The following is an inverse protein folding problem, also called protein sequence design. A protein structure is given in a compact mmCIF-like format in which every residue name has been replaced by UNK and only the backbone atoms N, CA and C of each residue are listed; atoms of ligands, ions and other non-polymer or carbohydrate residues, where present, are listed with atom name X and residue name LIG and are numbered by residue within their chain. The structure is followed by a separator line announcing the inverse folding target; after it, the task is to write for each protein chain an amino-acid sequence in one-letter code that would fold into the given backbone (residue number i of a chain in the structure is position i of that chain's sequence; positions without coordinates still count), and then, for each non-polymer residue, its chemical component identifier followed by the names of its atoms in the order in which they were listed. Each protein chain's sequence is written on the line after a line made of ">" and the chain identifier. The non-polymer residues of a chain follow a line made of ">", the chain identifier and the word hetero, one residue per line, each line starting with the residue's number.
data_IF_037384635111
#
_entry.id   IF_037384635111
#
_cell.length_a   1.000
_cell.length_b   1.000
_cell.length_c   1.000
_cell.angle_alpha   90.00
_cell.angle_beta   90.00
_cell.angle_gamma   90.00
#
_symmetry.space_group_name_H-M   'P 1'
#
loop_
_entity.id
_entity.type
_entity.pdbx_description
1 polymer ?
#
# COMPACT_ATOMS: atom_id res chain seq x y z
N UNK A 1 61.49 -51.62 -31.94
CA UNK A 1 60.69 -52.14 -33.06
C UNK A 1 59.60 -50.80 -32.87
N UNK A 2 59.13 -49.94 -33.58
CA UNK A 2 58.80 -48.64 -33.65
C UNK A 2 56.53 -49.00 -33.41
N UNK A 3 56.04 -48.66 -32.33
CA UNK A 3 55.06 -48.74 -32.09
C UNK A 3 54.51 -48.20 -30.81
N UNK A 4 55.07 -47.29 -30.44
CA UNK A 4 54.48 -46.39 -28.67
C UNK A 4 54.44 -45.15 -28.85
N UNK A 5 54.40 -44.42 -30.13
CA UNK A 5 54.89 -43.01 -30.05
C UNK A 5 53.69 -42.75 -30.68
N UNK A 6 53.23 -43.21 -31.17
CA UNK A 6 51.93 -42.67 -32.07
C UNK A 6 50.48 -42.66 -31.83
N UNK A 7 50.08 -43.33 -30.89
CA UNK A 7 48.99 -43.33 -29.67
C UNK A 7 48.61 -41.91 -29.40
N UNK A 8 49.61 -40.86 -28.66
CA UNK A 8 49.34 -39.66 -28.01
C UNK A 8 49.77 -38.80 -29.01
N UNK A 9 50.06 -38.66 -30.43
CA UNK A 9 49.52 -37.82 -31.17
C UNK A 9 48.58 -37.65 -31.93
N UNK A 10 47.77 -38.82 -32.18
CA UNK A 10 46.13 -38.66 -32.16
C UNK A 10 45.18 -38.41 -31.38
N UNK A 11 45.42 -38.67 -30.12
CA UNK A 11 44.75 -37.99 -28.94
C UNK A 11 44.66 -36.44 -28.61
N UNK A 12 45.59 -36.29 -29.30
CA UNK A 12 46.18 -34.55 -28.79
C UNK A 12 44.80 -33.87 -30.38
N UNK A 13 45.49 -34.35 -31.19
CA UNK A 13 44.79 -33.83 -32.53
C UNK A 13 43.39 -34.04 -32.59
N UNK A 14 42.93 -35.30 -32.27
CA UNK A 14 41.10 -35.27 -32.30
C UNK A 14 40.98 -33.77 -31.11
N UNK A 15 41.72 -33.57 -29.93
CA UNK A 15 41.00 -32.81 -28.84
C UNK A 15 41.30 -31.16 -29.16
N UNK A 16 41.78 -30.82 -30.21
CA UNK A 16 42.62 -29.88 -31.04
C UNK A 16 41.73 -29.50 -32.00
N UNK A 17 41.11 -30.80 -32.73
CA UNK A 17 40.14 -30.90 -33.71
C UNK A 17 38.73 -30.36 -32.85
N UNK A 18 38.51 -30.70 -31.64
CA UNK A 18 36.71 -30.58 -30.95
C UNK A 18 36.86 -29.54 -30.34
N UNK A 19 38.30 -28.69 -30.06
CA UNK A 19 38.47 -27.17 -29.22
C UNK A 19 38.38 -26.21 -30.83
N UNK A 20 38.37 -26.68 -31.86
CA UNK A 20 38.26 -25.85 -32.63
C UNK A 20 36.75 -25.76 -33.45
N UNK A 21 36.43 -27.10 -33.60
CA UNK A 21 34.86 -27.15 -33.85
C UNK A 21 33.99 -26.47 -32.73
N UNK A 22 34.13 -26.20 -31.38
CA UNK A 22 33.47 -25.78 -30.63
C UNK A 22 33.40 -24.42 -30.54
N UNK A 23 35.08 -23.42 -30.73
CA UNK A 23 34.94 -22.55 -31.13
C UNK A 23 34.20 -21.93 -32.28
N UNK A 24 34.48 -22.84 -33.38
CA UNK A 24 33.54 -22.63 -34.86
C UNK A 24 32.06 -22.56 -34.32
N UNK A 25 31.19 -23.04 -33.60
CA UNK A 25 30.29 -23.33 -32.98
C UNK A 25 29.51 -22.58 -32.24
N UNK A 26 30.65 -22.02 -31.31
CA UNK A 26 30.18 -20.59 -30.78
C UNK A 26 30.38 -19.22 -31.20
N UNK A 27 31.20 -19.26 -32.63
CA UNK A 27 31.32 -17.80 -33.36
C UNK A 27 30.03 -17.85 -34.39
N UNK A 28 29.36 -19.59 -35.08
CA UNK A 28 28.19 -19.41 -35.99
C UNK A 28 27.19 -19.10 -35.08
N UNK A 29 26.97 -18.88 -33.75
CA UNK A 29 25.75 -18.65 -33.02
C UNK A 29 25.55 -16.79 -32.73
N UNK A 30 26.49 -15.78 -33.17
CA UNK A 30 26.90 -14.42 -32.82
C UNK A 30 26.68 -14.18 -34.44
N UNK A 31 25.93 -13.98 -35.18
CA UNK A 31 25.51 -13.20 -36.14
C UNK A 31 24.21 -13.27 -36.52
N UNK A 32 23.44 -11.97 -36.08
CA UNK A 32 22.25 -11.33 -36.79
C UNK A 32 22.06 -12.00 -37.78
N UNK A 33 21.17 -12.58 -38.22
CA UNK A 33 20.46 -13.01 -39.53
C UNK A 33 18.88 -11.88 -39.19
N UNK A 34 19.69 -10.42 -40.52
CA UNK A 34 18.28 -9.59 -41.18
C UNK A 34 17.25 -11.05 -41.55
N UNK A 35 16.48 -11.28 -40.95
CA UNK A 35 15.09 -11.67 -41.76
C UNK A 35 13.96 -10.51 -41.07
N UNK A 36 13.82 -9.47 -41.85
CA UNK A 36 12.09 -9.43 -41.61
C UNK A 36 11.04 -9.97 -42.02
N UNK A 37 11.06 -10.61 -40.62
CA UNK A 37 9.95 -11.22 -40.35
C UNK A 37 8.92 -10.28 -39.77
N UNK A 38 8.05 -9.70 -40.39
CA UNK A 38 7.20 -9.03 -40.43
C UNK A 38 6.42 -10.27 -39.12
N UNK A 39 6.58 -9.93 -37.72
CA UNK A 39 5.63 -10.13 -36.89
C UNK A 39 5.16 -9.29 -37.03
N UNK A 40 3.94 -9.59 -37.70
CA UNK A 40 2.86 -8.96 -36.90
C UNK A 40 2.54 -9.33 -35.60
N UNK A 41 3.25 -8.57 -34.81
CA UNK A 41 2.65 -7.94 -32.92
C UNK A 41 1.23 -7.37 -33.45
N UNK A 42 0.29 -8.72 -33.21
CA UNK A 42 -0.97 -8.70 -32.87
C UNK A 42 -0.62 -7.59 -31.55
N UNK A 43 -0.92 -6.56 -31.75
CA UNK A 43 -1.78 -5.26 -31.27
C UNK A 43 -2.54 -6.00 -29.78
N UNK A 44 -2.01 -7.12 -29.62
CA UNK A 44 -2.63 -6.75 -27.81
C UNK A 44 -2.72 -5.55 -26.81
N UNK A 45 -3.57 -5.08 -27.43
CA UNK A 45 -3.89 -4.09 -27.14
C UNK A 45 -4.49 -3.95 -25.67
N UNK A 46 -3.63 -4.23 -24.84
CA UNK A 46 -4.54 -3.77 -23.27
C UNK A 46 -5.39 -3.02 -22.98
N UNK A 47 -6.84 -3.63 -22.63
CA UNK A 47 -7.64 -2.63 -23.16
C UNK A 47 -7.01 -1.14 -22.40
N UNK A 48 -7.33 -0.20 -23.16
CA UNK A 48 -6.55 1.34 -22.47
C UNK A 48 -7.56 1.28 -21.58
N UNK A 49 -7.22 1.61 -20.15
CA UNK A 49 -7.98 1.63 -18.96
C UNK A 49 -8.51 2.67 -19.05
N UNK A 50 -10.00 3.36 -18.94
CA UNK A 50 -10.66 4.22 -18.87
C UNK A 50 -10.19 5.28 -17.38
N UNK A 51 -10.07 6.11 -17.75
CA UNK A 51 -9.77 7.13 -16.40
C UNK A 51 -10.84 6.73 -14.70
N UNK A 52 -12.52 6.38 -16.36
CA UNK A 52 -13.33 6.26 -15.32
C UNK A 52 -13.02 5.22 -14.17
N UNK A 53 -12.71 4.65 -14.90
CA UNK A 53 -12.34 2.91 -13.67
C UNK A 53 -11.27 2.95 -12.55
N UNK A 54 -11.02 4.51 -12.16
CA UNK A 54 -10.27 4.36 -10.71
C UNK A 54 -11.49 5.55 -10.14
N UNK A 55 -12.58 5.88 -10.69
CA UNK A 55 -13.13 6.53 -10.05
C UNK A 55 -14.45 5.56 -9.03
N UNK A 56 -14.39 6.02 -7.74
CA UNK A 56 -15.50 5.13 -6.66
C UNK A 56 -16.61 5.96 -7.29
N UNK A 57 -17.73 4.50 -7.52
CA UNK A 57 -19.16 5.48 -7.77
C UNK A 57 -19.86 4.95 -6.48
N UNK A 58 -20.67 5.64 -6.05
CA UNK A 58 -22.04 5.31 -5.34
C UNK A 58 -22.55 3.49 -5.48
N UNK A 59 -22.33 2.41 -4.73
CA UNK A 59 -22.73 1.39 -4.50
C UNK A 59 -22.03 0.48 -4.49
N UNK A 60 -22.05 -0.89 -5.44
CA UNK A 60 -21.22 -1.87 -5.79
C UNK A 60 -20.08 -1.54 -6.74
N UNK A 61 -18.73 -1.76 -6.22
CA UNK A 61 -17.53 -1.18 -6.79
C UNK A 61 -16.77 -2.88 -7.25
N UNK A 62 -17.18 -4.01 -6.75
CA UNK A 62 -16.71 -4.94 -7.48
C UNK A 62 -16.32 -4.84 -8.28
N UNK A 63 -17.22 -4.84 -9.66
CA UNK A 63 -16.64 -5.07 -10.65
C UNK A 63 -15.77 -4.27 -11.53
N UNK A 64 -15.75 -2.70 -10.48
CA UNK A 64 -14.62 -2.04 -11.24
C UNK A 64 -13.10 -2.35 -10.79
N UNK A 65 -13.31 -2.77 -9.46
CA UNK A 65 -11.90 -3.47 -9.05
C UNK A 65 -11.27 -4.93 -9.56
N UNK A 66 -12.50 -5.57 -10.49
CA UNK A 66 -11.97 -6.65 -11.12
C UNK A 66 -11.61 -5.87 -12.87
N UNK A 67 -11.47 -5.04 -13.10
CA UNK A 67 -11.27 -4.56 -14.21
C UNK A 67 -9.96 -3.74 -14.04
N UNK A 68 -9.69 -3.07 -12.68
CA UNK A 68 -8.05 -3.40 -12.97
C UNK A 68 -7.05 -3.71 -12.68
N UNK A 69 -5.99 -3.79 -12.53
CA UNK A 69 -4.89 -4.72 -12.54
C UNK A 69 -4.84 -5.23 -11.17
N UNK A 70 -4.73 -6.56 -11.54
CA UNK A 70 -4.92 -7.48 -10.21
C UNK A 70 -3.04 -7.62 -8.82
N UNK A 71 -3.82 -6.74 -8.14
CA UNK A 71 -2.51 -6.91 -7.42
C UNK A 71 -2.51 -7.88 -6.63
N UNK A 72 -2.79 -8.97 -6.68
CA UNK A 72 -2.20 -10.21 -6.26
C UNK A 72 -1.45 -10.97 -7.19
N UNK A 73 -0.83 -10.42 -8.78
CA UNK A 73 -0.31 -10.57 -9.58
C UNK A 73 1.00 -10.10 -9.31
N UNK A 74 0.89 -9.03 -8.22
CA UNK A 74 1.79 -8.37 -8.56
C UNK A 74 3.62 -8.56 -7.33
N UNK A 75 4.42 -8.39 -7.41
CA UNK A 75 5.17 -8.88 -6.92
C UNK A 75 5.19 -7.34 -5.58
N UNK A 76 5.73 -8.35 -3.85
CA UNK A 76 5.12 -7.33 -2.62
C UNK A 76 6.84 -7.46 -2.05
N UNK A 77 7.28 -5.81 -1.49
CA UNK A 77 8.31 -6.47 -0.38
C UNK A 77 7.94 -7.99 0.16
N UNK A 78 8.90 -8.18 1.14
CA UNK A 78 8.76 -9.25 1.87
C UNK A 78 8.71 -8.64 2.95
N UNK A 79 7.66 -8.59 3.70
CA UNK A 79 7.35 -8.04 5.26
C UNK A 79 8.00 -8.26 6.21
N UNK A 80 8.64 -7.11 7.25
CA UNK A 80 9.11 -7.92 8.20
C UNK A 80 7.96 -8.02 9.62
N UNK A 81 8.12 -9.02 10.63
CA UNK A 81 6.98 -9.31 11.31
C UNK A 81 8.49 -9.21 12.34
N UNK A 82 7.22 -9.08 14.05
CA UNK A 82 7.51 -9.63 15.05
C UNK A 82 7.66 -11.06 15.42
N UNK A 83 8.34 -11.62 15.93
CA UNK A 83 8.64 -12.62 16.01
C UNK A 83 7.61 -13.72 16.89
N UNK A 84 7.19 -12.93 18.26
CA UNK A 84 5.95 -13.46 19.24
C UNK A 84 4.83 -11.57 18.97
N UNK A 85 3.70 -12.96 19.06
CA UNK A 85 2.81 -11.15 18.95
C UNK A 85 2.94 -10.40 19.90
N UNK A 86 2.26 -8.96 19.80
CA UNK A 86 2.41 -8.28 20.82
C UNK A 86 1.32 -8.72 21.91
N UNK A 87 1.37 -8.82 22.80
CA UNK A 87 0.93 -9.42 24.14
C UNK A 87 1.43 -10.38 25.26
N UNK A 88 2.46 -11.36 23.95
CA UNK A 88 2.97 -12.13 24.54
C UNK A 88 4.10 -12.02 25.78
N UNK A 89 4.74 -12.33 26.56
CA UNK A 89 5.73 -11.90 28.00
C UNK A 89 7.17 -11.25 27.32
N UNK A 90 7.24 -11.27 26.28
CA UNK A 90 8.57 -11.45 25.14
C UNK A 90 8.86 -10.06 24.31
N UNK A 91 7.66 -9.73 24.31
CA UNK A 91 7.35 -8.65 23.17
C UNK A 91 7.39 -7.64 23.30
N UNK A 92 8.29 -6.55 22.53
CA UNK A 92 8.13 -5.65 22.96
C UNK A 92 8.45 -4.50 21.51
N UNK A 93 7.86 -2.97 21.53
CA UNK A 93 8.22 -2.24 20.85
C UNK A 93 9.33 -1.54 20.66
N UNK A 94 9.64 -1.66 19.56
CA UNK A 94 10.60 -0.50 19.08
C UNK A 94 10.51 0.37 18.11
N UNK A 95 11.07 1.64 17.39
CA UNK A 95 10.28 2.61 17.23
C UNK A 95 11.14 1.87 15.53
N UNK A 96 10.40 2.21 14.27
CA UNK A 96 10.17 2.17 13.14
C UNK A 96 10.92 0.60 12.86
N UNK A 97 10.23 0.09 13.44
CA UNK A 97 10.26 -1.60 13.64
C UNK A 97 9.12 -2.21 13.23
N UNK A 98 8.72 -3.42 12.71
CA UNK A 98 7.64 -3.84 12.66
C UNK A 98 6.62 -4.01 13.78
N UNK A 99 5.74 -3.66 14.25
CA UNK A 99 4.46 -3.72 15.30
C UNK A 99 3.50 -5.17 15.57
N UNK A 100 3.58 -5.99 14.30
CA UNK A 100 2.64 -6.85 14.13
C UNK A 100 3.30 -8.53 13.90
N UNK A 101 2.71 -8.90 14.64
CA UNK A 101 3.23 -10.27 14.25
C UNK A 101 2.47 -10.66 13.03
N UNK A 102 2.61 -11.95 12.43
CA UNK A 102 1.99 -13.00 11.17
C UNK A 102 0.20 -12.78 11.64
N UNK A 103 0.08 -13.58 12.64
CA UNK A 103 -1.27 -13.67 13.02
C UNK A 103 -1.81 -12.31 13.38
N UNK A 104 -0.92 -11.37 13.52
CA UNK A 104 -1.82 -10.03 14.01
C UNK A 104 -2.05 -9.30 12.97
N UNK A 105 -1.23 -9.05 11.78
CA UNK A 105 -1.24 -9.03 10.19
C UNK A 105 -2.33 -9.51 9.85
N UNK A 106 -2.48 -10.85 10.01
CA UNK A 106 -4.00 -11.67 9.07
C UNK A 106 -5.08 -10.92 10.10
N UNK A 107 -4.96 -11.32 11.24
CA UNK A 107 -6.49 -10.31 12.46
C UNK A 107 -6.34 -8.35 11.53
N UNK A 108 -5.82 -8.02 11.50
CA UNK A 108 -5.68 -7.10 10.34
C UNK A 108 -6.40 -6.75 9.45
N UNK A 109 -5.79 -7.76 8.47
CA UNK A 109 -6.53 -7.46 6.93
C UNK A 109 -7.72 -8.43 6.87
N UNK A 110 -7.82 -9.21 8.08
CA UNK A 110 -9.46 -9.91 8.21
C UNK A 110 -10.40 -8.52 8.24
N UNK A 111 -10.11 -7.91 9.38
CA UNK A 111 -11.00 -7.05 10.22
C UNK A 111 -10.69 -5.72 8.61
N UNK A 112 -9.81 -5.35 8.35
CA UNK A 112 -10.00 -4.30 6.94
C UNK A 112 -11.26 -5.23 5.74
N UNK A 113 -10.83 -5.95 5.25
CA UNK A 113 -11.70 -7.00 4.28
C UNK A 113 -12.91 -6.90 5.27
N UNK A 114 -13.23 -7.26 5.98
CA UNK A 114 -15.00 -7.07 6.56
C UNK A 114 -15.21 -5.94 6.43
N UNK A 115 -14.56 -4.89 6.84
CA UNK A 115 -15.10 -3.39 6.98
C UNK A 115 -15.41 -3.04 5.35
N UNK A 116 -14.77 -3.38 4.36
CA UNK A 116 -14.56 -2.74 2.78
C UNK A 116 -15.78 -4.07 2.86
N UNK A 117 -16.07 -5.34 3.00
CA UNK A 117 -17.46 -5.70 2.28
C UNK A 117 -18.48 -5.43 3.05
N UNK A 118 -18.32 -4.61 3.93
CA UNK A 118 -19.60 -4.47 5.12
C UNK A 118 -20.15 -2.61 4.46
N UNK A 119 -19.60 -2.22 4.23
CA UNK A 119 -19.38 -0.46 3.05
C UNK A 119 -20.02 -0.90 2.08
N UNK A 120 -19.60 -1.78 1.24
CA UNK A 120 -19.78 -2.58 -0.13
C UNK A 120 -21.55 -2.82 -0.18
N UNK A 121 -21.76 -3.75 0.63
CA UNK A 121 -23.44 -4.65 0.74
C UNK A 121 -24.15 -3.45 1.39
N UNK A 122 -23.61 -2.49 1.95
CA UNK A 122 -24.66 -1.28 2.39
C UNK A 122 -25.20 -0.66 1.28
N UNK A 123 -23.69 -0.29 0.66
CA UNK A 123 -23.94 0.60 -0.99
C UNK A 123 -23.34 1.82 -0.90
N UNK A 124 -22.06 1.80 0.11
CA UNK A 124 -21.69 3.17 0.89
C UNK A 124 -20.28 3.17 0.27
N UNK A 125 -19.61 1.90 -1.00
CA UNK A 125 -18.34 2.29 -1.47
C UNK A 125 -17.78 4.12 -1.23
N UNK A 126 -18.55 4.70 -1.71
CA UNK A 126 -18.50 6.11 -2.04
C UNK A 126 -18.23 7.37 -0.87
N UNK A 127 -18.44 6.29 0.68
CA UNK A 127 -18.84 7.20 1.70
C UNK A 127 -17.70 6.67 2.85
N UNK A 128 -16.60 6.05 2.62
CA UNK A 128 -15.63 6.15 3.14
C UNK A 128 -14.28 6.63 2.51
N UNK A 129 -13.22 6.31 3.15
CA UNK A 129 -11.74 6.24 2.36
C UNK A 129 -10.60 6.24 3.56
N UNK A 130 -9.34 5.61 2.82
CA UNK A 130 -7.95 6.15 3.63
C UNK A 130 -7.89 6.77 4.41
N UNK A 131 -7.96 7.13 6.11
CA UNK A 131 -7.43 8.03 6.70
C UNK A 131 -5.64 8.11 7.02
N UNK A 132 -5.66 9.37 8.03
CA UNK A 132 -4.33 9.22 8.98
C UNK A 132 -3.08 8.39 8.32
N UNK A 133 -2.80 7.69 9.08
CA UNK A 133 -1.71 6.64 8.66
C UNK A 133 -1.80 5.71 7.58
N UNK A 134 -2.95 5.09 7.67
CA UNK A 134 -3.13 4.41 6.91
C UNK A 134 -3.06 4.69 5.58
N UNK A 135 -3.45 6.38 5.34
CA UNK A 135 -3.50 6.70 3.55
C UNK A 135 -1.77 7.23 3.44
N UNK A 136 -1.42 7.33 4.71
CA UNK A 136 -0.07 7.72 4.31
C UNK A 136 1.04 6.49 3.26
N UNK A 137 0.77 5.63 4.10
CA UNK A 137 1.40 4.39 4.25
C UNK A 137 0.57 3.76 2.62
N UNK A 138 -0.45 3.77 2.27
CA UNK A 138 -1.18 3.96 1.16
C UNK A 138 -0.24 4.78 -0.29
N UNK A 139 -0.15 6.06 -0.30
CA UNK A 139 0.62 7.08 -1.13
C UNK A 139 2.15 6.85 -0.71
N UNK A 140 2.66 6.13 -0.25
CA UNK A 140 4.25 6.33 0.53
C UNK A 140 4.66 4.63 0.46
N UNK A 141 3.94 3.44 0.69
CA UNK A 141 4.72 2.60 0.43
C UNK A 141 3.12 1.23 0.06
N UNK A 142 2.29 1.76 -1.03
CA UNK A 142 1.37 0.88 -1.45
C UNK A 142 0.88 -0.51 -0.28
N UNK A 143 0.94 0.21 1.37
CA UNK A 143 0.96 -0.77 1.92
C UNK A 143 1.21 -0.01 3.87
N UNK A 144 0.29 -1.04 4.76
CA UNK A 144 0.55 -0.26 6.09
C UNK A 144 1.92 0.40 6.19
N UNK A 145 2.18 1.38 6.79
CA UNK A 145 3.18 2.36 6.81
C UNK A 145 4.42 0.87 7.78
N UNK A 146 5.23 0.53 7.64
CA UNK A 146 6.00 -1.09 8.22
C UNK A 146 6.14 -0.50 9.71
N UNK A 147 5.72 0.52 10.38
CA UNK A 147 6.20 0.20 11.43
C UNK A 147 4.89 0.98 12.63
N UNK A 148 3.94 1.35 11.37
CA UNK A 148 2.53 1.65 12.26
C UNK A 148 1.69 0.61 13.09
N UNK A 149 1.14 0.20 13.73
CA UNK A 149 -0.18 -0.64 14.70
C UNK A 149 -1.38 -0.70 14.53
N UNK A 150 -1.90 -0.04 13.75
CA UNK A 150 -2.76 0.42 13.86
C UNK A 150 -3.60 0.48 11.98
N UNK A 151 -4.84 0.71 11.90
CA UNK A 151 -5.49 1.46 10.42
C UNK A 151 -6.90 2.40 10.76
N UNK A 152 -6.62 3.28 10.42
CA UNK A 152 -7.54 4.46 10.61
C UNK A 152 -8.12 4.85 8.68
N UNK A 153 -9.49 4.78 9.23
CA UNK A 153 -10.08 4.52 8.06
C UNK A 153 -11.17 5.81 8.17
N UNK A 154 -12.14 7.02 7.82
CA UNK A 154 -12.47 8.11 8.27
C UNK A 154 -14.12 7.34 6.87
N UNK A 155 -15.09 8.21 7.51
CA UNK A 155 -16.38 7.23 7.11
C UNK A 155 -17.60 8.72 7.38
N UNK A 156 -18.34 8.49 6.00
CA UNK A 156 -19.53 9.79 6.76
C UNK A 156 -20.11 9.19 7.74
N UNK A 157 -20.92 10.45 7.93
CA UNK A 157 -21.38 9.93 9.55
C UNK A 157 -22.94 9.86 9.34
N UNK A 158 -23.27 10.12 8.12
CA UNK A 158 -24.98 9.46 7.64
C UNK A 158 -24.86 7.43 7.48
N UNK A 159 -23.41 6.94 7.37
CA UNK A 159 -23.35 5.86 7.09
C UNK A 159 -23.09 5.28 8.75
N UNK A 160 -23.09 5.66 9.45
CA UNK A 160 -22.61 5.02 10.93
C UNK A 160 -23.60 4.50 11.61
N UNK A 161 -24.83 4.60 11.35
CA UNK A 161 -25.94 3.62 11.51
C UNK A 161 -26.24 2.33 10.91
N UNK A 162 -25.73 2.86 9.60
CA UNK A 162 -25.77 1.07 8.85
C UNK A 162 -24.82 0.39 9.34
N UNK A 163 -23.92 0.80 8.79
CA UNK A 163 -22.50 0.35 9.69
C UNK A 163 -22.65 -0.49 10.83
N UNK A 164 -22.90 0.43 12.15
CA UNK A 164 -22.92 -0.45 13.45
C UNK A 164 -23.59 -1.26 13.24
N UNK A 165 -24.71 -1.32 12.61
CA UNK A 165 -25.79 -2.80 12.61
C UNK A 165 -25.39 -3.46 11.88
N UNK A 166 -24.47 -3.56 10.82
CA UNK A 166 -23.72 -4.49 10.11
C UNK A 166 -22.93 -5.23 10.77
N UNK A 167 -21.53 -4.43 11.29
CA UNK A 167 -21.20 -5.43 12.02
C UNK A 167 -21.74 -6.10 13.26
N UNK A 168 -22.51 -5.25 14.14
CA UNK A 168 -23.42 -6.08 14.94
C UNK A 168 -23.88 -7.45 14.73
N UNK A 169 -24.33 -7.55 13.75
CA UNK A 169 -24.82 -8.96 13.31
C UNK A 169 -23.21 -9.93 12.60
N UNK A 170 -21.81 -9.45 12.93
CA UNK A 170 -20.91 -10.34 13.03
C UNK A 170 -20.36 -11.40 13.99
N UNK A 171 -20.97 -10.70 15.39
CA UNK A 171 -20.47 -11.39 16.17
C UNK A 171 -21.05 -12.93 16.32
N UNK A 172 -20.52 -13.89 17.12
CA UNK A 172 -19.37 -13.65 18.16
C UNK A 172 -17.47 -12.97 17.55
N UNK A 173 -17.41 -13.41 15.68
CA UNK A 173 -16.10 -13.47 15.57
C UNK A 173 -15.41 -12.11 15.67
N UNK A 174 -16.52 -10.48 15.55
CA UNK A 174 -16.38 -9.84 15.21
C UNK A 174 -16.84 -8.69 15.91
N UNK A 175 -16.05 -7.68 16.41
CA UNK A 175 -16.75 -6.63 17.82
C UNK A 175 -17.13 -5.63 16.72
N UNK A 176 -17.82 -4.80 17.95
CA UNK A 176 -17.28 -3.13 17.51
C UNK A 176 -17.87 -2.53 19.01
N UNK A 177 -16.81 -1.57 19.39
CA UNK A 177 -16.90 -0.51 20.30
C UNK A 177 -17.44 0.86 20.11
N UNK A 178 -19.00 0.45 19.93
CA UNK A 178 -19.20 2.47 19.73
C UNK A 178 -18.71 3.31 20.62
N UNK A 179 -18.07 4.19 19.98
CA UNK A 179 -17.91 5.90 20.73
C UNK A 179 -19.11 6.96 20.24
N UNK A 180 -18.31 7.81 20.96
CA UNK A 180 -18.69 8.73 20.57
C UNK A 180 -18.61 9.53 19.14
N UNK A 181 -16.89 9.88 19.24
CA UNK A 181 -16.23 10.93 18.20
C UNK A 181 -15.78 9.28 17.04
N UNK A 182 -15.36 8.05 17.54
CA UNK A 182 -14.35 7.18 16.88
C UNK A 182 -15.49 5.50 17.05
N UNK A 183 -15.19 4.56 16.39
CA UNK A 183 -15.65 3.47 16.62
C UNK A 183 -14.41 2.36 16.44
N UNK A 184 -14.20 1.11 17.24
CA UNK A 184 -13.53 0.51 17.47
C UNK A 184 -13.96 -0.56 16.71
N UNK A 185 -13.71 -1.21 15.46
CA UNK A 185 -13.67 -2.69 15.02
C UNK A 185 -12.71 -3.82 15.45
N UNK A 186 -12.87 -4.86 16.40
CA UNK A 186 -11.80 -5.68 16.35
C UNK A 186 -12.48 -6.87 16.08
N UNK A 187 -11.27 -8.35 16.42
CA UNK A 187 -11.84 -9.48 16.45
C UNK A 187 -12.26 -9.83 17.76
N UNK A 188 -12.89 -11.09 17.85
CA UNK A 188 -12.62 -11.96 19.11
C UNK A 188 -11.96 -12.15 19.71
N UNK A 189 -11.89 -12.00 20.73
CA UNK A 189 -10.85 -12.10 22.28
C UNK A 189 -9.72 -13.23 22.72
N UNK A 190 -8.74 -13.16 22.17
CA UNK A 190 -8.05 -14.22 22.70
C UNK A 190 -8.02 -14.40 24.40
N UNK A 191 -8.10 -15.38 24.83
CA UNK A 191 -7.55 -15.91 26.35
C UNK A 191 -7.34 -17.01 26.44
N UNK A 192 -5.81 -16.50 27.70
CA UNK A 192 -5.70 -15.20 27.98
C UNK A 192 -4.60 -14.18 27.51
N UNK A 193 -5.37 -13.15 27.50
CA UNK A 193 -4.51 -11.79 26.67
C UNK A 193 -2.81 -12.00 26.45
N UNK A 194 -2.12 -12.35 27.87
CA UNK A 194 -0.83 -12.60 27.21
C UNK A 194 -0.09 -13.85 26.97
N UNK A 195 -0.77 -14.67 26.33
CA UNK A 195 -0.57 -15.96 25.38
C UNK A 195 0.87 -15.75 24.20
N UNK A 196 1.92 -16.24 24.34
CA UNK A 196 2.37 -16.50 23.04
C UNK A 196 1.97 -16.81 21.68
N UNK A 197 0.94 -17.31 22.11
CA UNK A 197 0.22 -18.09 20.63
C UNK A 197 0.05 -17.23 19.72
N UNK A 198 0.63 -16.47 18.34
CA UNK A 198 0.07 -16.55 17.17
C UNK A 198 -1.23 -16.55 16.29
N UNK A 199 -2.19 -16.77 16.85
CA UNK A 199 -3.52 -17.00 16.11
C UNK A 199 -4.45 -15.85 15.93
N UNK A 200 -5.34 -15.87 15.00
CA UNK A 200 -6.43 -15.25 14.73
C UNK A 200 -7.08 -14.49 16.24
N UNK A 201 -7.01 -13.33 16.13
CA UNK A 201 -8.36 -12.82 17.31
C UNK A 201 -7.38 -11.38 17.67
N UNK A 202 -8.36 -10.56 18.37
CA UNK A 202 -7.90 -9.59 19.34
C UNK A 202 -7.15 -9.73 20.71
N UNK A 203 -6.24 -8.92 21.14
CA UNK A 203 -6.12 -9.32 22.77
C UNK A 203 -6.64 -8.05 23.39
N UNK A 204 -7.23 -7.86 24.96
CA UNK A 204 -7.21 -6.79 25.59
C UNK A 204 -5.79 -6.72 26.15
N UNK A 205 -5.42 -5.64 25.68
CA UNK A 205 -3.76 -4.87 26.23
C UNK A 205 -3.82 -3.73 26.48
N UNK A 206 -4.95 -3.26 26.87
CA UNK A 206 -4.98 -2.00 27.39
C UNK A 206 -6.08 -2.18 28.56
N UNK A 207 -6.16 -0.84 29.02
CA UNK A 207 -7.22 -0.71 30.04
C UNK A 207 -8.75 -0.42 29.71
N UNK A 208 -8.68 -0.20 28.02
CA UNK A 208 -9.99 0.28 27.31
C UNK A 208 -10.70 -1.41 27.06
N UNK A 209 -11.97 -1.09 26.75
CA UNK A 209 -12.86 -2.41 26.74
C UNK A 209 -13.16 -3.08 25.54
N UNK A 210 -12.32 -2.48 24.52
CA UNK A 210 -11.79 -3.20 22.89
C UNK A 210 -10.47 -3.92 23.08
N UNK A 211 -10.46 -4.90 21.95
CA UNK A 211 -9.08 -5.43 21.78
C UNK A 211 -8.13 -4.97 20.76
N UNK A 212 -6.81 -5.69 20.81
CA UNK A 212 -6.20 -4.94 19.25
C UNK A 212 -5.57 -5.83 19.24
N UNK A 213 -5.43 -6.54 17.78
CA UNK A 213 -5.26 -5.51 16.47
C UNK A 213 -6.81 -4.78 15.91
N UNK A 214 -7.15 -4.21 16.01
CA UNK A 214 -8.08 -3.11 15.26
C UNK A 214 -8.06 -2.11 14.07
N UNK A 215 -9.41 -1.72 13.64
CA UNK A 215 -9.49 -0.55 12.86
C UNK A 215 -10.36 0.21 13.62
N UNK A 216 -9.58 1.92 13.16
CA UNK A 216 -10.21 2.84 13.86
C UNK A 216 -10.82 3.56 12.69
N UNK A 217 -12.30 3.75 13.21
CA UNK A 217 -13.35 4.34 12.39
C UNK A 217 -13.83 5.87 12.77
N UNK A 218 -12.88 6.69 12.01
CA UNK A 218 -13.41 8.04 12.15
C UNK A 218 -14.62 8.42 11.46
N UNK A 219 -15.06 9.61 11.90
CA UNK A 219 -16.23 9.98 11.10
C UNK A 219 -16.38 11.50 10.57
N UNK A 220 -16.65 12.13 9.33
CA UNK A 220 -17.08 12.87 9.11
C UNK A 220 -18.30 13.69 8.63
N UNK A 221 -18.58 14.64 9.06
CA UNK A 221 -19.83 15.65 8.09
C UNK A 221 -19.21 16.30 6.91
N UNK A 222 -20.41 16.45 6.14
CA UNK A 222 -20.06 17.54 5.07
C UNK A 222 -21.01 18.36 4.99
N UNK A 223 -20.43 19.59 4.61
CA UNK A 223 -21.34 20.71 4.37
C UNK A 223 -21.16 21.25 2.43
N UNK A 224 -21.69 22.19 2.08
CA UNK A 224 -21.70 22.58 0.78
C UNK A 224 -20.10 22.29 0.03
N UNK A 225 -18.96 22.44 0.12
CA UNK A 225 -17.88 22.97 0.44
C UNK A 225 -16.44 22.30 0.66
N UNK A 226 -17.15 21.84 2.41
CA UNK A 226 -15.90 21.46 3.14
C UNK A 226 -16.20 19.66 3.69
N UNK A 227 -15.97 18.68 4.10
CA UNK A 227 -15.76 17.49 4.85
C UNK A 227 -15.10 17.90 6.23
N UNK A 228 -16.09 17.59 7.46
CA UNK A 228 -15.18 17.98 8.75
C UNK A 228 -15.14 16.92 9.29
N UNK A 229 -13.98 16.46 10.18
CA UNK A 229 -13.30 15.44 10.56
C UNK A 229 -14.18 15.80 12.19
N UNK A 230 -15.01 14.59 12.75
CA UNK A 230 -15.93 15.00 14.44
C UNK A 230 -14.90 14.73 15.10
N UNK A 231 -13.73 13.89 14.97
CA UNK A 231 -13.06 13.80 16.20
C UNK A 231 -12.13 14.41 16.20
N UNK A 232 -11.03 14.80 17.51
CA UNK A 232 -10.47 15.94 18.02
C UNK A 232 -8.98 14.85 17.51
N UNK A 233 -8.19 15.19 16.94
CA UNK A 233 -6.67 15.17 16.28
C UNK A 233 -5.56 16.10 16.42
N UNK A 234 -5.00 15.00 16.95
CA UNK A 234 -3.87 15.97 16.40
C UNK A 234 -3.34 17.53 17.10
N UNK A 235 -4.21 18.13 18.34
CA UNK A 235 -4.82 19.35 19.12
C UNK A 235 -5.62 20.38 17.66
N UNK A 236 -6.21 19.74 17.44
CA UNK A 236 -7.52 20.38 16.22
C UNK A 236 -8.43 19.57 15.30
N UNK A 237 -9.25 20.23 15.07
CA UNK A 237 -10.09 19.83 13.75
C UNK A 237 -9.61 19.72 12.58
N UNK A 238 -9.81 18.77 11.77
CA UNK A 238 -9.76 18.15 10.24
C UNK A 238 -10.72 18.88 9.29
N UNK A 239 -10.37 19.83 8.53
CA UNK A 239 -11.61 20.41 7.91
C UNK A 239 -10.97 20.00 6.62
N UNK A 240 -11.50 19.26 5.14
CA UNK A 240 -11.39 19.47 3.94
C UNK A 240 -12.08 19.87 2.83
N UNK A 241 -11.19 20.45 2.01
CA UNK A 241 -12.18 21.07 0.61
C UNK A 241 -12.98 19.99 -0.17
N UNK A 242 -14.07 19.71 -0.28
CA UNK A 242 -14.89 18.63 -0.99
C UNK A 242 -14.08 18.50 -2.67
N UNK A 243 -13.42 19.27 -3.21
CA UNK A 243 -12.65 19.57 -4.37
C UNK A 243 -11.27 18.70 -4.32
N UNK A 244 -11.12 18.40 -3.08
CA UNK A 244 -9.38 17.65 -2.68
C UNK A 244 -10.07 16.65 -2.34
N UNK A 245 -11.09 16.17 -2.08
CA UNK A 245 -11.74 14.76 -1.53
C UNK A 245 -12.27 14.01 -2.55
N UNK A 246 -13.59 14.51 -2.99
CA UNK A 246 -14.31 13.98 -4.62
C UNK A 246 -14.33 14.47 -5.60
N UNK A 247 -14.42 13.43 -6.47
CA UNK A 247 -14.73 11.95 -6.23
C UNK A 247 -13.88 11.19 -5.70
N UNK A 248 -13.89 10.23 -4.73
CA UNK A 248 -12.79 9.30 -3.93
C UNK A 248 -12.39 8.95 -5.72
N UNK A 249 -11.12 7.91 -5.29
CA UNK A 249 -10.30 7.54 -6.05
C UNK A 249 -9.35 6.25 -6.00
N UNK A 250 -9.70 5.07 -6.17
CA UNK A 250 -9.50 4.30 -6.23
C UNK A 250 -7.80 4.31 -5.91
N UNK A 251 -6.88 3.97 -5.09
CA UNK A 251 -6.05 3.93 -4.56
C UNK A 251 -5.04 2.15 -4.29
N UNK A 252 -3.46 1.68 -4.67
CA UNK A 252 -3.62 0.19 -4.27
C UNK A 252 -2.97 0.27 -2.50
N UNK A 253 -3.57 -0.72 -2.32
CA UNK A 253 -3.42 -0.47 -0.25
C UNK A 253 -3.21 -2.23 -0.30
N UNK A 254 -1.68 -2.22 0.13
CA UNK A 254 -1.51 -3.60 -0.38
C UNK A 254 -2.25 -4.21 -1.83
N UNK A 255 -2.79 -5.48 -1.43
CA UNK A 255 -3.60 -6.51 -2.30
C UNK A 255 -4.85 -5.53 -2.93
N UNK A 256 -5.75 -4.72 -2.62
CA UNK A 256 -6.80 -3.75 -2.28
C UNK A 256 -6.77 -3.02 -3.18
N UNK A 257 -7.52 -2.44 -4.12
CA UNK A 257 -7.82 -1.30 -4.66
C UNK A 257 -9.27 -0.73 -3.57
N UNK A 258 -8.79 0.57 -2.95
CA UNK A 258 -9.20 0.92 -2.23
C UNK A 258 -9.88 2.89 -2.31
N UNK A 259 -10.83 3.02 -1.83
CA UNK A 259 -11.22 4.22 -1.80
C UNK A 259 -10.30 5.68 -0.94
N UNK A 260 -9.89 6.80 -1.83
CA UNK A 260 -9.08 7.26 -1.18
C UNK A 260 -9.84 8.92 -1.66
N UNK A 261 -9.08 10.15 -0.78
CA UNK A 261 -9.06 11.50 -1.68
C UNK A 261 -8.91 11.54 -2.85
N UNK A 262 -9.51 12.24 -3.62
CA UNK A 262 -9.20 12.77 -4.96
C UNK A 262 -7.90 12.85 -4.93
N UNK A 263 -7.37 14.10 -4.33
CA UNK A 263 -6.04 14.86 -4.17
C UNK A 263 -5.53 14.21 -2.78
N UNK A 264 -4.83 13.18 -2.54
CA UNK A 264 -4.04 12.58 -1.57
C UNK A 264 -3.16 13.09 -0.83
N UNK A 265 -2.51 13.95 -2.01
CA UNK A 265 -1.27 14.73 -1.68
C UNK A 265 -1.79 16.04 -0.64
N UNK A 266 -2.89 16.70 -1.60
CA UNK A 266 -2.90 18.29 -0.60
C UNK A 266 -3.63 17.47 0.82
N UNK A 267 -4.79 16.41 1.05
CA UNK A 267 -4.99 15.67 2.45
C UNK A 267 -4.09 15.42 3.35
N UNK A 268 -3.08 14.71 3.11
CA UNK A 268 -1.94 14.38 3.25
C UNK A 268 -0.80 15.70 4.06
N UNK A 269 -0.76 16.82 3.03
CA UNK A 269 0.24 17.96 3.87
C UNK A 269 -0.47 18.80 4.83
N UNK A 270 -1.88 18.54 4.75
CA UNK A 270 -2.97 18.90 5.65
C UNK A 270 -2.61 18.57 7.37
N UNK A 271 -2.03 17.34 7.26
CA UNK A 271 -1.97 16.74 8.43
C UNK A 271 -0.87 16.12 8.94
N UNK A 272 0.35 15.42 7.91
CA UNK A 272 1.82 15.98 8.16
C UNK A 272 2.86 16.83 7.66
N UNK A 273 3.63 17.16 8.04
CA UNK A 273 4.83 17.65 8.01
C UNK A 273 5.07 17.59 6.27
N UNK A 274 5.28 18.53 5.66
CA UNK A 274 5.77 18.60 4.25
C UNK A 274 7.13 18.17 4.06
N UNK A 275 8.02 17.85 5.05
CA UNK A 275 8.88 17.43 4.86
C UNK A 275 9.38 16.05 4.48
N UNK A 276 11.11 15.55 5.00
CA UNK A 276 11.32 14.48 4.60
C UNK A 276 11.88 13.81 5.58
N UNK A 277 10.99 13.41 6.69
CA UNK A 277 11.17 13.30 8.03
C UNK A 277 9.50 12.02 8.16
N UNK A 278 10.52 10.85 8.09
CA UNK A 278 10.06 9.56 8.92
C UNK A 278 9.67 9.66 10.15
N UNK A 279 8.92 9.42 10.72
CA UNK A 279 8.33 9.06 12.29
C UNK A 279 7.65 8.20 12.83
N UNK A 280 7.95 7.42 13.65
CA UNK A 280 7.67 6.37 14.76
C UNK A 280 6.23 7.55 15.49
N UNK A 281 4.90 6.92 15.45
CA UNK A 281 4.39 7.53 16.60
C UNK A 281 5.09 7.27 18.27
N UNK A 282 4.43 8.64 18.71
CA UNK A 282 5.07 7.94 20.26
C UNK A 282 3.61 8.11 21.23
N UNK A 283 2.58 7.56 20.44
CA UNK A 283 1.43 6.72 21.43
C UNK A 283 1.73 5.43 20.56
N UNK A 284 1.27 4.75 21.02
CA UNK A 284 1.18 2.82 20.78
C UNK A 284 -0.14 2.57 20.95
N UNK A 285 -0.87 2.24 20.01
CA UNK A 285 -2.41 1.55 20.18
C UNK A 285 -2.51 0.17 20.73
N UNK A 286 -1.83 -0.33 20.21
CA UNK A 286 -1.54 -1.92 21.13
C UNK A 286 -2.11 -1.50 22.47
N UNK A 287 -1.14 -0.55 22.93
CA UNK A 287 -1.58 -0.45 24.57
C UNK A 287 -1.90 0.87 25.03
N UNK A 288 -2.48 1.33 24.06
CA UNK A 288 -3.17 2.88 24.07
C UNK A 288 -2.63 4.12 24.94
N UNK A 289 -1.13 4.06 25.27
CA UNK A 289 -0.35 4.44 26.10
C UNK A 289 0.75 5.57 25.55
N UNK A 290 1.74 6.29 25.48
CA UNK A 290 2.59 6.95 25.41
C UNK A 290 4.19 6.27 24.97
N UNK A 291 4.48 6.37 23.81
CA UNK A 291 6.16 5.60 23.67
C UNK A 291 7.01 6.22 23.50
N UNK A 292 8.55 5.79 23.18
CA UNK A 292 8.94 6.83 22.78
C UNK A 292 8.99 6.49 21.17
N UNK A 293 8.95 8.03 20.62
CA UNK A 293 8.72 8.31 19.47
C UNK A 293 10.33 8.47 18.80
N UNK A 294 10.40 7.85 17.46
CA UNK A 294 11.83 7.95 16.54
C UNK A 294 11.51 8.94 15.41
N UNK A 295 12.45 10.10 14.71
CA UNK A 295 12.18 10.66 13.89
C UNK A 295 13.37 10.57 12.92
N UNK A 296 13.67 10.05 11.75
CA UNK A 296 15.19 10.29 10.93
C UNK A 296 14.18 10.49 9.70
N UNK A 297 15.25 11.01 8.53
CA UNK A 297 15.79 10.66 7.44
C UNK A 297 14.98 9.96 6.50
N UNK A 298 13.40 10.27 6.18
CA UNK A 298 13.12 8.92 5.11
C UNK A 298 13.87 7.84 4.45
N UNK A 299 15.05 9.00 3.74
CA UNK A 299 15.98 8.45 2.97
C UNK A 299 16.77 7.31 3.78
N UNK A 300 17.21 7.22 4.88
CA UNK A 300 17.81 6.78 6.20
C UNK A 300 17.28 5.03 6.34
N UNK A 301 16.13 5.11 5.64
CA UNK A 301 15.17 3.99 5.53
C UNK A 301 14.84 3.02 4.60
N UNK A 302 15.01 3.88 3.27
CA UNK A 302 15.10 3.26 1.65
C UNK A 302 15.55 1.96 0.95
N UNK A 303 17.01 1.53 2.41
CA UNK A 303 17.40 0.27 1.95
C UNK A 303 16.89 -1.08 2.59
N UNK A 304 15.84 -0.90 3.51
CA UNK A 304 15.01 -2.03 4.56
C UNK A 304 13.76 -1.66 4.06
N UNK A 305 12.91 -0.25 4.18
CA UNK A 305 11.99 -0.65 3.81
C UNK A 305 11.43 0.47 2.31
N UNK A 306 10.45 -0.17 1.30
CA UNK A 306 10.26 0.09 0.15
C UNK A 306 9.27 1.44 -0.11
N UNK A 307 9.85 3.00 -0.60
CA UNK A 307 8.95 3.89 -0.86
C UNK A 307 8.44 3.89 -2.21
N UNK A 308 7.29 4.57 -2.66
CA UNK A 308 6.48 4.80 -3.97
C UNK A 308 7.46 5.82 -4.54
N UNK A 309 7.55 6.02 -5.88
CA UNK A 309 7.83 7.08 -6.47
C UNK A 309 6.90 7.40 -7.13
N UNK A 310 6.42 8.56 -7.26
CA UNK A 310 5.38 8.94 -8.35
C UNK A 310 5.81 10.05 -9.84
N UNK A 311 6.00 9.49 -10.86
CA UNK A 311 6.61 10.44 -11.91
C UNK A 311 5.00 10.10 -13.04
N UNK A 312 4.94 11.19 -14.07
CA UNK A 312 3.80 11.36 -14.79
C UNK A 312 4.60 10.59 -16.38
N UNK A 313 3.21 9.71 -16.11
CA UNK A 313 3.12 8.74 -17.14
C UNK A 313 3.45 9.29 -18.80
N UNK A 314 3.16 10.60 -18.99
CA UNK A 314 3.36 11.51 -20.03
C UNK A 314 3.78 12.88 -20.18
N UNK A 315 5.15 13.14 -20.65
CA UNK A 315 5.63 14.24 -20.46
C UNK A 315 4.90 15.56 -21.31
N UNK A 316 3.63 15.09 -22.21
CA UNK A 316 2.90 16.51 -22.67
C UNK A 316 1.84 16.43 -22.24
N UNK A 317 1.36 18.00 -21.33
CA UNK A 317 0.84 18.70 -20.87
C UNK A 317 1.34 20.35 -20.94
N UNK A 318 1.68 21.02 -22.03
CA UNK A 318 1.92 22.31 -21.23
C UNK A 318 1.07 23.02 -20.11
N UNK A 319 2.59 24.16 -19.41
CA UNK A 319 2.21 24.55 -18.52
C UNK A 319 1.13 25.39 -18.45
N UNK A 320 0.00 25.04 -18.11
CA UNK A 320 -0.91 26.01 -18.05
C UNK A 320 -1.30 25.45 -16.70
N UNK A 321 -1.18 26.23 -15.48
CA UNK A 321 -1.62 26.76 -14.41
C UNK A 321 -2.98 25.97 -13.70
N UNK A 322 -3.67 26.18 -14.40
CA UNK A 322 -5.30 25.32 -14.71
C UNK A 322 -5.32 23.63 -14.71
N UNK A 323 -4.41 23.06 -15.33
CA UNK A 323 -4.11 21.89 -15.03
C UNK A 323 -4.17 20.90 -13.93
N UNK A 324 -3.39 21.30 -13.41
CA UNK A 324 -2.31 20.79 -12.38
C UNK A 324 -3.84 19.88 -11.23
N UNK A 325 -5.19 20.33 -10.84
CA UNK A 325 -5.99 19.56 -10.35
C UNK A 325 -6.75 18.57 -11.26
N UNK A 326 -6.49 18.62 -12.53
CA UNK A 326 -7.08 17.53 -13.58
C UNK A 326 -6.18 16.18 -13.19
N UNK A 327 -7.41 15.18 -12.85
CA UNK A 327 -6.80 13.45 -13.25
C UNK A 327 -6.13 13.36 -14.70
N UNK A 328 -4.92 12.97 -14.30
CA UNK A 328 -4.16 12.64 -15.30
C UNK A 328 -3.43 11.50 -14.90
N UNK A 329 -2.68 10.05 -16.08
CA UNK A 329 -2.04 8.94 -15.28
C UNK A 329 -0.86 9.11 -14.75
N UNK A 330 -0.52 8.54 -13.50
CA UNK A 330 0.27 8.43 -12.92
C UNK A 330 1.11 6.86 -13.11
N UNK A 331 2.29 6.79 -13.45
CA UNK A 331 2.93 5.76 -13.04
C UNK A 331 3.54 5.97 -10.85
N UNK A 332 3.34 5.35 -10.61
CA UNK A 332 3.76 5.12 -8.97
C UNK A 332 4.91 3.42 -9.14
N UNK A 333 5.69 3.45 -8.76
CA UNK A 333 7.30 2.66 -8.80
C UNK A 333 7.39 2.32 -7.36
N UNK A 334 7.25 1.20 -6.71
CA UNK A 334 7.52 0.57 -5.70
C UNK A 334 9.26 0.55 -5.34
N UNK A 335 9.57 1.21 -4.81
CA UNK A 335 11.34 1.23 -4.94
C UNK A 335 11.68 0.47 -3.48
N UNK A 336 13.08 0.21 -3.54
CA UNK A 336 13.99 -0.71 -2.14
C UNK A 336 15.44 -0.15 -2.57
N UNK A 337 16.30 0.53 -1.24
CA UNK A 337 17.13 0.45 -2.27
C UNK A 337 17.92 0.81 -3.42
N UNK A 338 16.77 1.36 -4.46
CA UNK A 338 17.10 1.86 -5.56
C UNK A 338 16.62 1.15 -6.88
N UNK A 339 15.73 0.11 -6.19
CA UNK A 339 15.43 -0.83 -6.92
C UNK A 339 13.70 -1.16 -7.02
N UNK A 340 13.25 -1.19 -8.14
CA UNK A 340 12.21 -1.04 -8.16
C UNK A 340 11.75 -2.76 -8.01
N UNK A 341 10.96 -3.25 -7.23
CA UNK A 341 9.64 -4.22 -6.66
C UNK A 341 8.88 -4.27 -8.16
N UNK A 342 7.82 -3.27 -7.83
CA UNK A 342 6.78 -3.46 -9.19
C UNK A 342 6.16 -1.92 -9.81
N UNK A 343 5.65 -2.02 -10.05
CA UNK A 343 4.91 -0.29 -11.02
C UNK A 343 3.95 -0.35 -11.38
N UNK A 344 3.03 0.87 -11.27
CA UNK A 344 1.66 0.37 -11.52
C UNK A 344 1.54 1.64 -11.88
N UNK A 345 0.58 1.96 -12.99
CA UNK A 345 -0.03 3.06 -13.45
C UNK A 345 -1.78 3.25 -12.86
N UNK A 346 -1.94 4.49 -12.59
CA UNK A 346 -2.99 4.70 -11.89
C UNK A 346 -3.42 6.41 -12.34
N UNK A 347 -4.85 6.91 -12.03
CA UNK A 347 -5.30 7.86 -11.63
C UNK A 347 -5.61 8.69 -11.06
N UNK A 348 -4.30 10.17 -10.58
CA UNK A 348 -4.23 11.23 -9.40
C UNK A 348 -4.63 12.66 -10.49
N UNK A 349 -4.80 13.76 -9.38
CA UNK A 349 -3.99 15.23 -9.86
C UNK A 349 -2.72 15.13 -10.52
N UNK A 350 -2.29 16.07 -11.24
CA UNK A 350 -1.01 15.77 -12.10
C UNK A 350 -0.06 16.18 -10.99
N UNK A 351 -0.50 17.27 -9.90
CA UNK A 351 0.35 17.53 -8.81
C UNK A 351 0.99 16.28 -8.06
N UNK A 352 0.05 14.94 -8.04
CA UNK A 352 0.58 13.99 -7.13
C UNK A 352 2.15 13.32 -7.73
N UNK A 353 1.73 13.54 -9.24
CA UNK A 353 2.64 13.12 -9.83
C UNK A 353 4.54 13.47 -9.56
N UNK A 354 4.19 14.93 -9.19
CA UNK A 354 5.30 15.52 -9.02
C UNK A 354 5.63 15.27 -7.66
N UNK A 355 4.83 14.12 -6.78
CA UNK A 355 5.22 14.21 -5.50
C UNK A 355 6.89 13.36 -5.23
N UNK A 356 7.54 14.11 -4.34
CA UNK A 356 8.95 13.31 -3.85
C UNK A 356 8.44 12.31 -3.31
N UNK A 357 9.60 11.34 -3.64
CA UNK A 357 10.00 10.23 -3.18
C UNK A 357 9.86 9.76 -1.09
N UNK A 358 10.66 10.60 -1.04
CA UNK A 358 10.99 10.57 0.36
C UNK A 358 10.48 12.33 1.41
N UNK A 359 9.74 13.16 0.23
CA UNK A 359 9.39 14.38 0.89
C UNK A 359 8.08 14.50 0.77
N UNK A 360 6.76 14.89 1.37
CA UNK A 360 5.80 15.10 1.16
C UNK A 360 5.63 16.51 0.66
N UNK A 361 6.23 16.65 -0.54
CA UNK A 361 6.70 18.33 -1.09
C UNK A 361 6.89 17.74 -2.65
N UNK A 362 6.48 18.65 -3.44
CA UNK A 362 6.67 18.76 -5.12
C UNK A 362 8.05 18.61 -5.14
N UNK A 363 8.42 18.10 -6.33
CA UNK A 363 9.85 18.30 -7.01
C UNK A 363 9.89 19.56 -7.38
N UNK A 364 11.07 19.91 -7.01
CA UNK A 364 11.57 21.36 -7.52
C UNK A 364 11.81 20.97 -9.28
N UNK A 365 11.17 21.92 -9.79
CA UNK A 365 11.57 22.07 -11.48
C UNK A 365 12.86 21.96 -11.24
N UNK A 366 13.81 21.12 -12.02
CA UNK A 366 15.22 21.89 -12.16
C UNK A 366 15.55 22.63 -13.36
#
# INVERSE_FOLDING_TARGET
>A
MVRRGMMKFSAIIIILGLLMFSRNYLQISIRPSNVHREVNVLNMKEPKLDRQSYVVDSGHIEVKRRNLPNLENMNWPKKEFLLTPMGAPTSRQMPLEAKLSRGQMRTMWKLFSTFMNAMEELGFSDRWMLYGGTLLGSFRHHDITPWDDDLDLIVDVEARPGLREKIRKLKPDILIKEGGQRDKIYAKLIEPSNSSEDVYGSRKLSAYNWGWPYLDVSYYSSNGTHIQELAWSYGRYYGYAKSDIFPLILRPFYKYWVPTPRNTFAVLLQTYPGNDLCSASSYSHITEHGTPGRTVPCKELADRYAFVEHTPLYENVQNQNDTQDELAWVRERLVRGGKTIHEINLVAPWRESNADTYRLHEKSSA
#
